data_IF_894485646542
#
_entry.id   IF_894485646542
#
_cell.length_a   1.000
_cell.length_b   1.000
_cell.length_c   1.000
_cell.angle_alpha   90.00
_cell.angle_beta   90.00
_cell.angle_gamma   90.00
#
_symmetry.space_group_name_H-M   'P 1'
#
loop_
_entity.id
_entity.type
_entity.pdbx_description
1 polymer ?
#
# COMPACT_ATOMS: atom_id res chain seq x y z
N UNK A 1 54.16 -62.62 60.63
CA UNK A 1 52.92 -62.32 60.50
C UNK A 1 52.63 -63.55 59.64
N UNK A 2 51.55 -64.39 58.99
CA UNK A 2 51.09 -64.97 58.06
C UNK A 2 50.96 -64.45 56.74
N UNK A 3 51.35 -65.46 55.91
CA UNK A 3 51.32 -64.88 54.37
C UNK A 3 49.76 -64.61 54.22
N UNK A 4 48.57 -64.88 54.69
CA UNK A 4 47.33 -64.70 54.83
C UNK A 4 46.99 -63.02 55.04
N UNK A 5 47.61 -62.75 56.05
CA UNK A 5 47.41 -61.27 56.40
C UNK A 5 48.48 -60.31 55.37
N UNK A 6 49.63 -61.03 54.23
CA UNK A 6 49.91 -60.08 53.64
C UNK A 6 49.02 -59.84 52.45
N UNK A 7 48.16 -61.03 51.80
CA UNK A 7 47.43 -61.08 50.94
C UNK A 7 46.39 -60.49 50.70
N UNK A 8 45.67 -60.37 52.51
CA UNK A 8 44.54 -59.65 52.65
C UNK A 8 45.00 -57.84 52.51
N UNK A 9 45.83 -57.41 52.94
CA UNK A 9 46.21 -56.01 53.13
C UNK A 9 46.14 -55.87 51.79
N UNK A 10 47.07 -56.52 50.95
CA UNK A 10 47.41 -56.24 49.14
C UNK A 10 45.95 -56.19 48.54
N UNK A 11 44.66 -57.10 48.88
CA UNK A 11 43.41 -57.03 48.15
C UNK A 11 42.32 -55.89 48.50
N UNK A 12 42.82 -55.29 50.16
CA UNK A 12 41.80 -54.13 50.71
C UNK A 12 42.72 -53.05 49.76
N UNK A 13 43.88 -52.68 49.54
CA UNK A 13 44.62 -51.74 49.06
C UNK A 13 43.96 -51.32 47.67
N UNK A 14 44.01 -52.14 47.05
CA UNK A 14 43.72 -52.81 45.42
C UNK A 14 42.27 -51.94 45.28
N UNK A 15 41.27 -52.67 45.95
CA UNK A 15 39.70 -52.13 46.48
C UNK A 15 39.59 -51.21 46.71
N UNK A 16 40.42 -50.70 47.92
CA UNK A 16 40.32 -48.96 48.02
C UNK A 16 40.98 -48.08 46.92
N UNK A 17 42.15 -48.12 46.06
CA UNK A 17 42.35 -48.04 44.84
C UNK A 17 41.44 -47.55 43.69
N UNK A 18 40.75 -48.97 43.44
CA UNK A 18 39.80 -49.07 42.36
C UNK A 18 38.51 -48.12 42.99
N UNK A 19 37.85 -47.82 44.19
CA UNK A 19 36.70 -47.06 44.31
C UNK A 19 37.13 -46.10 44.43
N UNK A 20 38.41 -45.62 44.11
CA UNK A 20 38.75 -43.96 44.53
C UNK A 20 39.08 -43.26 43.21
N UNK A 21 39.40 -44.33 42.28
CA UNK A 21 39.36 -44.05 40.68
C UNK A 21 38.12 -43.58 39.90
N UNK A 22 37.48 -44.85 40.78
CA UNK A 22 35.87 -45.21 40.10
C UNK A 22 35.11 -43.81 40.66
N UNK A 23 35.36 -43.28 41.72
CA UNK A 23 34.17 -42.11 42.48
C UNK A 23 35.02 -40.74 41.79
N UNK A 24 36.47 -40.79 41.42
CA UNK A 24 37.22 -39.10 40.48
C UNK A 24 36.55 -39.19 39.32
N UNK A 25 36.46 -40.75 38.64
CA UNK A 25 36.17 -40.68 36.93
C UNK A 25 34.41 -40.42 37.56
N UNK A 26 33.99 -40.97 38.06
CA UNK A 26 32.54 -40.40 38.27
C UNK A 26 32.10 -38.95 38.61
N UNK A 27 32.97 -38.59 39.06
CA UNK A 27 32.98 -36.95 39.43
C UNK A 27 33.41 -36.36 38.37
N UNK A 28 34.17 -35.96 37.54
CA UNK A 28 34.67 -35.67 36.20
C UNK A 28 33.58 -35.78 35.21
N UNK A 29 32.83 -37.18 35.14
CA UNK A 29 31.74 -37.29 34.04
C UNK A 29 30.26 -36.64 34.29
N UNK A 30 30.23 -36.55 35.72
CA UNK A 30 29.19 -36.09 36.40
C UNK A 30 28.99 -34.48 35.80
N UNK A 31 30.21 -33.90 35.92
CA UNK A 31 30.91 -32.24 36.14
C UNK A 31 30.64 -32.02 34.39
N UNK A 32 30.97 -33.00 33.51
CA UNK A 32 30.80 -33.25 31.67
C UNK A 32 29.52 -33.14 31.24
N UNK A 33 28.58 -33.84 32.08
CA UNK A 33 27.26 -34.21 31.81
C UNK A 33 26.30 -32.31 31.89
N UNK A 34 26.43 -31.94 33.14
CA UNK A 34 26.24 -30.55 33.58
C UNK A 34 26.48 -29.92 33.20
N UNK A 35 27.57 -29.80 32.70
CA UNK A 35 28.55 -28.83 31.52
C UNK A 35 27.47 -28.56 30.35
N UNK A 36 27.60 -30.05 29.43
CA UNK A 36 27.02 -30.27 28.26
C UNK A 36 25.10 -30.10 28.55
N UNK A 37 24.77 -30.31 29.79
CA UNK A 37 23.40 -30.11 29.75
C UNK A 37 22.79 -28.61 29.57
N UNK A 38 23.64 -27.63 30.78
CA UNK A 38 23.70 -26.12 30.52
C UNK A 38 23.98 -25.72 29.55
N UNK A 39 24.63 -26.12 28.37
CA UNK A 39 24.96 -25.77 27.23
C UNK A 39 24.16 -26.04 26.33
N UNK A 40 23.33 -27.08 26.19
CA UNK A 40 22.30 -27.91 25.63
C UNK A 40 20.64 -26.98 26.09
N UNK A 41 20.45 -26.73 27.61
CA UNK A 41 19.60 -25.74 27.99
C UNK A 41 19.86 -24.36 26.91
N UNK A 42 21.22 -23.62 27.43
CA UNK A 42 21.25 -22.25 26.86
C UNK A 42 21.13 -22.25 25.39
N UNK A 43 21.20 -23.59 24.41
CA UNK A 43 21.08 -23.43 22.92
C UNK A 43 19.94 -23.66 22.89
N UNK A 44 18.88 -24.18 23.77
CA UNK A 44 17.31 -24.19 23.68
C UNK A 44 16.90 -23.07 23.65
N UNK A 45 17.10 -22.20 25.06
CA UNK A 45 16.71 -21.07 25.22
C UNK A 45 17.08 -19.88 23.96
N UNK A 46 18.08 -19.99 23.64
CA UNK A 46 18.16 -19.08 22.40
C UNK A 46 18.06 -19.48 21.11
N UNK A 47 17.70 -21.07 20.74
CA UNK A 47 16.98 -21.27 19.58
C UNK A 47 15.51 -20.58 19.60
N UNK A 48 15.10 -20.96 20.77
CA UNK A 48 13.50 -20.21 21.32
C UNK A 48 13.23 -18.59 21.29
N UNK A 49 14.05 -18.33 21.42
CA UNK A 49 14.16 -16.98 21.48
C UNK A 49 14.28 -16.39 19.57
N UNK A 50 15.39 -16.77 18.86
CA UNK A 50 15.15 -16.66 17.57
C UNK A 50 13.82 -17.03 16.66
N UNK A 51 13.24 -18.13 16.91
CA UNK A 51 12.31 -19.08 16.51
C UNK A 51 10.98 -17.83 17.00
N UNK A 52 10.89 -17.00 18.04
CA UNK A 52 9.80 -15.65 18.21
C UNK A 52 10.60 -14.63 17.36
N UNK A 53 11.22 -14.38 17.34
CA UNK A 53 12.06 -13.11 16.61
C UNK A 53 11.99 -13.13 14.84
N UNK A 54 12.20 -14.12 15.03
CA UNK A 54 11.69 -15.14 12.85
C UNK A 54 10.19 -14.74 13.00
N UNK A 55 9.45 -15.37 13.87
CA UNK A 55 8.20 -15.42 13.86
C UNK A 55 7.55 -13.81 13.81
N UNK A 56 8.29 -13.08 14.97
CA UNK A 56 7.67 -11.76 14.93
C UNK A 56 8.15 -10.77 13.64
N UNK A 57 9.25 -11.10 13.19
CA UNK A 57 9.97 -10.27 12.15
C UNK A 57 8.99 -10.64 10.73
N UNK A 58 8.83 -12.02 10.78
CA UNK A 58 8.03 -12.86 9.39
C UNK A 58 6.36 -11.94 9.61
N UNK A 59 6.16 -11.80 10.88
CA UNK A 59 4.69 -11.09 10.85
C UNK A 59 4.22 -9.78 10.40
N UNK A 60 5.53 -8.87 10.71
CA UNK A 60 5.88 -7.36 10.32
C UNK A 60 6.15 -7.35 9.05
N UNK A 61 6.79 -8.37 8.32
CA UNK A 61 6.89 -7.87 7.09
C UNK A 61 5.85 -8.48 6.02
N UNK A 62 4.82 -9.11 6.27
CA UNK A 62 3.50 -9.86 5.90
C UNK A 62 2.74 -8.65 6.10
N UNK A 63 2.50 -8.41 7.28
CA UNK A 63 1.71 -6.94 7.33
C UNK A 63 2.32 -5.47 6.49
N UNK A 64 3.37 -5.21 6.38
CA UNK A 64 3.84 -4.26 5.50
C UNK A 64 4.04 -4.19 4.74
N UNK A 65 4.00 -5.33 3.79
CA UNK A 65 3.73 -6.03 2.58
C UNK A 65 2.07 -5.29 1.72
N UNK A 66 1.24 -6.02 2.99
CA UNK A 66 -0.29 -5.72 2.66
C UNK A 66 -0.25 -4.51 2.86
N UNK A 67 -0.05 -3.22 3.70
CA UNK A 67 0.38 -2.52 3.56
C UNK A 67 0.45 -1.35 2.49
N UNK A 68 1.64 -1.68 1.94
CA UNK A 68 2.14 -1.40 0.56
C UNK A 68 1.45 -1.63 -0.37
N UNK A 69 0.63 -2.54 -0.24
CA UNK A 69 -0.30 -3.25 -1.43
C UNK A 69 -1.54 -2.05 -1.84
N UNK A 70 -2.40 -2.22 -0.25
CA UNK A 70 -3.46 -1.22 -0.41
C UNK A 70 -2.90 0.48 -0.24
N UNK A 71 -1.74 0.66 -0.11
CA UNK A 71 -0.99 2.39 0.05
C UNK A 71 -1.17 2.18 -1.99
N UNK A 72 -0.64 1.53 -2.76
CA UNK A 72 -0.34 1.42 -4.06
C UNK A 72 -1.58 1.46 -4.81
N UNK A 73 -3.33 0.34 -4.17
CA UNK A 73 -4.19 0.77 -4.42
C UNK A 73 -4.98 2.15 -4.25
N UNK A 74 -5.04 2.65 -3.11
CA UNK A 74 -5.34 4.29 -2.88
C UNK A 74 -4.61 5.55 -3.70
N UNK A 75 -3.22 4.99 -4.24
CA UNK A 75 -2.51 5.93 -5.04
C UNK A 75 -3.13 6.22 -6.38
N UNK A 76 -3.44 4.58 -6.51
CA UNK A 76 -4.04 4.69 -8.21
C UNK A 76 -5.42 5.15 -8.34
N UNK A 77 -6.11 4.75 -7.27
CA UNK A 77 -7.35 5.59 -7.28
C UNK A 77 -7.29 6.67 -7.04
N UNK A 78 -6.28 7.55 -6.42
CA UNK A 78 -6.66 8.86 -6.50
C UNK A 78 -6.42 9.19 -7.89
N UNK A 79 -4.74 9.02 -8.37
CA UNK A 79 -4.36 9.22 -9.67
C UNK A 79 -5.59 9.38 -11.05
N UNK A 80 -6.21 8.09 -10.64
CA UNK A 80 -8.19 7.64 -11.63
C UNK A 80 -8.73 9.22 -11.40
N UNK A 81 -9.10 9.13 -10.78
CA UNK A 81 -9.78 10.03 -9.71
C UNK A 81 -9.76 11.59 -10.55
N UNK A 82 -8.04 12.17 -10.01
CA UNK A 82 -7.52 13.47 -10.79
C UNK A 82 -7.80 13.54 -12.17
N UNK A 83 -7.35 12.36 -13.07
CA UNK A 83 -6.98 12.40 -14.54
C UNK A 83 -8.78 12.66 -14.68
N UNK A 84 -9.89 12.14 -14.01
CA UNK A 84 -10.78 11.92 -14.54
C UNK A 84 -11.74 13.33 -14.13
N UNK A 85 -11.24 14.60 -13.16
CA UNK A 85 -11.08 15.60 -12.97
C UNK A 85 -10.83 16.26 -14.05
N UNK A 86 -9.24 16.15 -14.09
CA UNK A 86 -8.93 17.03 -15.26
C UNK A 86 -9.20 16.90 -16.51
N UNK A 87 -9.58 16.08 -16.60
CA UNK A 87 -10.92 15.89 -18.18
C UNK A 87 -12.26 16.24 -18.28
N UNK A 88 -12.70 16.12 -16.73
CA UNK A 88 -14.23 16.98 -16.91
C UNK A 88 -13.92 18.70 -16.90
N UNK A 89 -12.23 19.10 -16.16
CA UNK A 89 -12.30 20.38 -16.19
C UNK A 89 -12.12 21.06 -18.04
N UNK A 90 -11.21 20.57 -18.60
CA UNK A 90 -10.84 20.77 -19.82
C UNK A 90 -12.47 20.87 -20.90
N UNK A 91 -13.54 19.56 -20.47
CA UNK A 91 -14.70 19.59 -21.67
C UNK A 91 -15.30 20.59 -20.99
N UNK A 92 -15.47 20.91 -19.57
CA UNK A 92 -16.25 21.75 -19.45
C UNK A 92 -15.55 23.60 -19.77
N UNK A 93 -14.44 23.95 -19.92
CA UNK A 93 -13.51 24.96 -19.84
C UNK A 93 -14.02 24.48 -22.02
N UNK A 94 -13.92 23.87 -22.76
CA UNK A 94 -14.08 24.00 -24.14
C UNK A 94 -15.45 24.43 -24.25
N UNK A 95 -16.27 23.79 -23.52
CA UNK A 95 -18.03 23.71 -24.14
C UNK A 95 -18.10 25.17 -23.40
N UNK A 96 -18.08 26.13 -22.46
CA UNK A 96 -17.24 27.42 -21.88
C UNK A 96 -17.07 28.23 -23.03
N UNK A 97 -15.90 28.11 -23.55
CA UNK A 97 -15.54 28.94 -24.75
C UNK A 97 -16.50 28.68 -25.67
N UNK A 98 -17.01 27.74 -26.29
CA UNK A 98 -18.07 27.29 -27.48
C UNK A 98 -19.57 28.41 -27.31
N UNK A 99 -19.61 28.79 -25.83
CA UNK A 99 -21.03 29.13 -24.96
C UNK A 99 -20.80 30.59 -25.64
N UNK A 100 -18.94 31.30 -25.06
CA UNK A 100 -18.80 32.58 -25.43
C UNK A 100 -18.91 33.07 -26.69
N UNK A 101 -18.16 31.83 -27.57
CA UNK A 101 -18.30 32.27 -28.93
C UNK A 101 -19.14 32.44 -29.67
N UNK A 102 -20.05 31.65 -29.56
CA UNK A 102 -21.94 31.29 -29.56
C UNK A 102 -22.64 32.71 -29.63
N UNK A 103 -22.28 33.11 -28.11
CA UNK A 103 -23.29 34.78 -27.73
C UNK A 103 -22.43 35.82 -27.89
N UNK A 104 -21.12 35.84 -28.28
CA UNK A 104 -20.23 37.05 -28.89
C UNK A 104 -20.52 37.12 -30.64
N UNK A 105 -20.91 36.24 -31.41
CA UNK A 105 -21.38 35.96 -32.94
C UNK A 105 -22.44 36.83 -33.19
N UNK A 106 -22.27 37.72 -34.10
CA UNK A 106 -23.39 38.64 -34.74
C UNK A 106 -24.27 37.61 -35.13
N UNK A 107 -25.75 38.10 -34.50
CA UNK A 107 -26.75 38.09 -35.13
C UNK A 107 -26.76 37.29 -36.60
N UNK A 108 -27.36 36.36 -36.99
CA UNK A 108 -27.74 36.12 -38.50
C UNK A 108 -28.40 37.57 -39.39
N UNK A 109 -27.99 37.50 -40.32
CA UNK A 109 -28.23 38.53 -41.61
C UNK A 109 -30.35 38.63 -41.11
N UNK A 110 -30.59 37.51 -41.10
CA UNK A 110 -32.07 37.86 -41.01
C UNK A 110 -32.26 38.62 -40.13
N UNK A 111 -32.37 37.86 -38.94
CA UNK A 111 -32.74 38.43 -37.28
C UNK A 111 -32.03 40.20 -37.49
N UNK A 112 -31.10 40.36 -37.66
CA UNK A 112 -30.38 41.44 -37.99
C UNK A 112 -31.82 42.88 -38.92
N UNK A 113 -32.15 42.11 -40.25
CA UNK A 113 -32.78 42.93 -40.44
C UNK A 113 -34.74 42.96 -39.94
N UNK A 114 -34.71 42.11 -38.89
CA UNK A 114 -35.80 42.19 -38.25
C UNK A 114 -35.53 43.64 -37.42
N UNK A 115 -34.39 43.78 -36.79
CA UNK A 115 -34.72 44.99 -35.93
C UNK A 115 -34.26 46.09 -37.10
N UNK A 116 -33.53 45.82 -37.92
CA UNK A 116 -33.23 47.34 -38.53
C UNK A 116 -34.59 47.77 -39.63
N UNK A 117 -34.93 48.86 -38.73
CA UNK A 117 -36.06 49.13 -39.54
C UNK A 117 -35.56 50.70 -40.70
N UNK A 118 -35.90 50.38 -41.75
CA UNK A 118 -35.15 51.48 -42.73
C UNK A 118 -35.78 52.55 -42.86
N UNK A 119 -35.12 53.99 -42.93
CA UNK A 119 -35.28 54.92 -42.74
C UNK A 119 -36.37 55.38 -43.92
N UNK A 120 -37.75 55.77 -43.95
CA UNK A 120 -38.63 56.13 -44.98
C UNK A 120 -37.96 57.10 -45.25
N UNK A 121 -38.09 57.13 -46.77
CA UNK A 121 -37.16 58.47 -47.65
C UNK A 121 -38.52 59.50 -47.94
N UNK A 122 -39.67 58.93 -48.17
CA UNK A 122 -40.98 59.78 -47.78
C UNK A 122 -41.83 58.92 -47.43
N UNK A 123 -42.91 59.29 -46.96
CA UNK A 123 -44.18 59.03 -46.16
C UNK A 123 -44.93 57.69 -47.06
N UNK A 124 -44.71 58.17 -48.58
CA UNK A 124 -45.68 56.68 -49.60
C UNK A 124 -44.48 55.97 -49.30
N UNK A 125 -43.18 55.72 -49.20
CA UNK A 125 -42.06 54.39 -49.44
C UNK A 125 -41.69 53.97 -48.10
N UNK A 126 -42.41 53.88 -47.40
CA UNK A 126 -42.30 53.11 -45.78
C UNK A 126 -42.81 51.98 -46.33
N UNK A 127 -41.60 50.99 -45.49
CA UNK A 127 -41.97 49.35 -45.83
C UNK A 127 -43.38 49.24 -44.75
N UNK A 128 -44.13 48.23 -44.87
CA UNK A 128 -45.60 47.50 -44.74
C UNK A 128 -44.71 47.20 -43.21
N UNK A 129 -46.11 47.24 -41.81
CA UNK A 129 -44.97 46.67 -40.47
C UNK A 129 -45.27 44.95 -40.85
N UNK A 130 -44.54 44.23 -40.52
CA UNK A 130 -44.49 43.50 -40.25
C UNK A 130 -45.56 42.68 -39.21
N UNK A 131 -46.00 41.53 -40.12
CA UNK A 131 -47.63 40.92 -39.17
C UNK A 131 -46.85 40.13 -38.16
N UNK A 132 -47.86 40.47 -37.40
CA UNK A 132 -47.28 40.17 -35.57
C UNK A 132 -48.03 38.89 -35.26
N UNK A 133 -48.73 38.20 -36.27
CA UNK A 133 -48.94 36.70 -35.70
C UNK A 133 -48.59 35.54 -37.03
N UNK A 134 -48.10 35.88 -38.16
CA UNK A 134 -47.71 35.02 -39.30
C UNK A 134 -46.35 34.69 -39.50
N UNK A 135 -46.34 33.14 -39.32
CA UNK A 135 -44.88 33.00 -39.62
C UNK A 135 -44.25 33.49 -40.97
N UNK A 136 -43.00 34.21 -41.02
CA UNK A 136 -42.22 34.59 -41.54
C UNK A 136 -41.95 33.34 -42.31
N UNK A 137 -41.83 34.10 -44.03
CA UNK A 137 -41.10 32.71 -44.90
C UNK A 137 -39.69 32.37 -44.31
N UNK A 138 -39.04 31.11 -44.80
CA UNK A 138 -37.72 30.80 -44.11
C UNK A 138 -36.75 31.93 -44.99
N UNK A 139 -36.21 32.28 -43.98
CA UNK A 139 -34.83 32.97 -44.47
C UNK A 139 -33.95 32.24 -45.55
N UNK A 140 -33.86 32.00 -46.32
CA UNK A 140 -33.42 30.80 -47.10
C UNK A 140 -31.52 31.80 -46.91
N UNK A 141 -30.69 31.08 -47.00
CA UNK A 141 -29.52 31.22 -46.70
C UNK A 141 -28.83 32.84 -47.07
#
# INVERSE_FOLDING_TARGET
>A
MSKLMIVLVVLLSLAVTGLFLAKHENASLRASLDRANNVASEQQTTITMLKNQLHVALTRADKNELAQVALRQELENAAKREAQREKTITRLLNENEDFRRWYGADLPDAVRRLHQRPACTDASDCPQRLPESEPLPDAGQ
#
